data_IF_841749834203
#
_entry.id   IF_841749834203
#
_cell.length_a   1.000
_cell.length_b   1.000
_cell.length_c   1.000
_cell.angle_alpha   90.00
_cell.angle_beta   90.00
_cell.angle_gamma   90.00
#
_symmetry.space_group_name_H-M   'P 1'
#
loop_
_entity.id
_entity.type
_entity.pdbx_description
1 polymer ?
#
# COMPACT_ATOMS: atom_id res chain seq x y z
N UNK A 1 -15.20 17.42 2.07
CA UNK A 1 -13.89 17.15 2.65
C UNK A 1 -13.02 16.54 1.15
N UNK A 2 -11.71 17.39 1.19
CA UNK A 2 -10.95 16.81 0.09
C UNK A 2 -10.21 15.16 0.70
N UNK A 3 -10.65 14.32 0.13
CA UNK A 3 -10.33 12.66 0.59
C UNK A 3 -8.99 13.06 0.28
N UNK A 4 -8.49 12.12 1.59
CA UNK A 4 -6.81 12.11 1.68
C UNK A 4 -6.60 10.75 0.91
N UNK A 5 -6.57 10.38 -0.22
CA UNK A 5 -6.07 9.64 -1.70
C UNK A 5 -4.70 9.36 -1.32
N UNK A 6 -4.48 8.13 -1.39
CA UNK A 6 -3.08 7.79 -2.14
C UNK A 6 -2.61 8.05 -3.00
N UNK A 7 -1.57 9.20 -2.78
CA UNK A 7 -0.82 10.06 -3.71
C UNK A 7 -1.06 9.37 -4.89
N UNK A 8 -1.28 10.16 -5.87
CA UNK A 8 -0.72 9.67 -7.70
C UNK A 8 0.78 8.79 -7.92
N UNK A 9 1.90 9.45 -7.16
CA UNK A 9 2.91 9.02 -6.88
C UNK A 9 3.29 7.70 -6.74
N UNK A 10 2.23 7.02 -5.62
CA UNK A 10 2.39 5.77 -4.67
C UNK A 10 1.55 5.07 -5.78
N UNK A 11 0.64 5.50 -6.06
CA UNK A 11 -0.21 4.64 -7.13
C UNK A 11 0.60 3.73 -8.48
N UNK A 12 0.90 5.23 -9.38
CA UNK A 12 1.48 4.51 -10.24
C UNK A 12 2.85 4.19 -10.01
N UNK A 13 3.70 4.31 -8.92
CA UNK A 13 5.31 3.68 -8.34
C UNK A 13 4.52 2.07 -8.30
N UNK A 14 3.51 2.07 -7.32
CA UNK A 14 3.63 0.27 -7.17
C UNK A 14 2.62 -0.20 -7.66
N UNK A 15 2.16 0.32 -8.90
CA UNK A 15 1.48 -0.55 -9.97
C UNK A 15 2.69 -0.75 -11.14
N UNK A 16 3.61 0.01 -11.51
CA UNK A 16 4.41 0.46 -12.27
C UNK A 16 5.48 -1.05 -11.96
N UNK A 17 6.27 -0.47 -10.65
CA UNK A 17 7.56 -1.38 -9.54
C UNK A 17 7.20 -3.57 -9.89
N UNK A 18 5.53 -3.34 -9.48
CA UNK A 18 5.54 -4.68 -9.39
C UNK A 18 5.54 -5.57 -10.34
N UNK A 19 5.46 -5.47 -11.77
CA UNK A 19 6.07 -6.17 -12.71
C UNK A 19 7.76 -6.24 -12.58
N UNK A 20 8.40 -5.36 -12.75
CA UNK A 20 10.12 -5.44 -12.30
C UNK A 20 10.32 -6.21 -11.38
N UNK A 21 9.62 -5.95 -10.08
CA UNK A 21 9.98 -6.88 -8.71
C UNK A 21 9.26 -8.17 -8.89
N UNK A 22 8.52 -8.34 -9.68
CA UNK A 22 7.94 -10.06 -9.90
C UNK A 22 8.96 -10.41 -10.58
N UNK A 23 9.78 -9.64 -11.96
CA UNK A 23 10.44 -10.89 -12.91
C UNK A 23 11.69 -11.18 -11.92
N UNK A 24 12.21 -9.74 -10.71
CA UNK A 24 13.78 -10.21 -9.86
C UNK A 24 13.36 -11.15 -9.22
N UNK A 25 12.21 -11.42 -8.55
CA UNK A 25 12.05 -12.94 -7.73
C UNK A 25 11.86 -14.00 -8.63
N UNK A 26 11.04 -13.67 -9.85
CA UNK A 26 10.93 -15.45 -10.30
C UNK A 26 12.26 -15.66 -10.88
N UNK A 27 13.03 -14.69 -11.48
CA UNK A 27 15.16 -15.00 -11.54
C UNK A 27 15.76 -15.42 -10.99
N UNK A 28 15.69 -14.83 -9.82
CA UNK A 28 16.62 -15.41 -8.27
C UNK A 28 15.77 -16.42 -8.18
N UNK A 29 14.49 -16.94 -8.06
CA UNK A 29 13.93 -18.02 -7.17
C UNK A 29 13.93 -19.24 -8.37
N UNK A 30 13.94 -19.12 -9.84
CA UNK A 30 14.16 -20.23 -10.70
C UNK A 30 15.29 -20.57 -10.85
N UNK A 31 16.79 -19.72 -10.11
CA UNK A 31 18.00 -20.40 -11.02
C UNK A 31 18.81 -21.62 -9.63
N UNK A 32 19.27 -22.17 -10.71
CA UNK A 32 19.72 -23.67 -9.80
C UNK A 32 20.40 -23.39 -8.60
N UNK A 33 20.74 -24.20 -8.05
CA UNK A 33 20.88 -24.61 -6.46
C UNK A 33 22.68 -24.47 -7.14
N UNK A 34 23.14 -24.95 -8.38
CA UNK A 34 24.44 -25.53 -8.73
C UNK A 34 25.07 -23.94 -9.85
N UNK A 35 25.99 -23.91 -9.69
CA UNK A 35 26.31 -22.61 -9.76
C UNK A 35 26.75 -22.67 -11.32
N UNK A 36 27.14 -23.67 -12.13
CA UNK A 36 27.70 -24.05 -13.00
C UNK A 36 26.17 -24.67 -13.87
N UNK A 37 25.45 -24.72 -13.31
CA UNK A 37 24.22 -24.83 -14.45
C UNK A 37 23.58 -23.00 -15.13
N UNK A 38 23.59 -23.39 -16.69
CA UNK A 38 22.58 -21.89 -16.98
C UNK A 38 21.23 -21.62 -16.45
N UNK A 39 20.65 -20.33 -16.35
CA UNK A 39 19.92 -20.37 -15.72
C UNK A 39 18.45 -20.50 -16.55
N UNK A 40 17.58 -21.45 -16.19
CA UNK A 40 17.05 -21.53 -16.88
C UNK A 40 15.69 -20.84 -17.80
N UNK A 41 16.03 -19.97 -17.65
CA UNK A 41 14.94 -18.69 -18.30
C UNK A 41 16.31 -17.79 -18.91
N UNK A 42 17.16 -18.10 -19.35
CA UNK A 42 18.15 -17.02 -19.76
C UNK A 42 18.08 -16.47 -21.06
N UNK A 43 17.29 -17.32 -22.01
CA UNK A 43 16.57 -16.83 -22.99
C UNK A 43 15.43 -16.44 -23.66
N UNK A 44 14.73 -16.18 -22.23
CA UNK A 44 13.40 -15.77 -21.86
C UNK A 44 13.38 -14.29 -21.79
N UNK A 45 12.68 -13.36 -22.57
CA UNK A 45 12.59 -11.90 -22.31
C UNK A 45 11.19 -12.37 -20.70
N UNK A 46 11.56 -11.34 -20.40
CA UNK A 46 12.18 -10.12 -19.86
C UNK A 46 13.83 -10.78 -19.32
N UNK A 47 13.92 -11.67 -18.78
CA UNK A 47 14.93 -12.56 -17.88
C UNK A 47 16.28 -12.61 -18.57
N UNK A 48 17.02 -12.27 -19.99
CA UNK A 48 17.97 -12.20 -20.47
C UNK A 48 18.56 -10.92 -19.58
N UNK A 49 17.84 -9.87 -19.07
CA UNK A 49 17.97 -8.35 -19.55
C UNK A 49 18.81 -9.05 -17.56
N UNK A 50 18.18 -9.53 -16.52
CA UNK A 50 18.55 -9.92 -15.60
C UNK A 50 19.77 -10.49 -15.87
N UNK A 51 20.39 -11.30 -16.45
CA UNK A 51 21.42 -11.95 -17.06
C UNK A 51 22.72 -11.13 -17.05
N UNK A 52 22.02 -9.87 -18.27
CA UNK A 52 23.29 -8.85 -18.01
C UNK A 52 23.25 -8.38 -16.85
N UNK A 53 22.68 -7.80 -16.30
CA UNK A 53 22.66 -7.00 -14.80
C UNK A 53 23.40 -7.89 -13.86
N UNK A 54 23.20 -9.73 -13.89
CA UNK A 54 24.69 -10.18 -13.12
C UNK A 54 25.18 -9.98 -13.29
N UNK A 55 26.10 -9.80 -14.04
CA UNK A 55 27.72 -9.32 -14.03
C UNK A 55 27.96 -8.40 -13.99
N UNK A 56 27.50 -7.69 -13.36
CA UNK A 56 27.39 -6.24 -12.35
C UNK A 56 27.28 -6.44 -10.99
N UNK A 57 26.02 -7.03 -11.15
CA UNK A 57 25.53 -7.46 -9.31
C UNK A 57 25.57 -9.10 -9.07
N UNK A 58 27.43 -9.23 -8.94
CA UNK A 58 26.74 -11.07 -8.89
C UNK A 58 25.90 -12.10 -7.71
N UNK A 59 25.48 -10.82 -6.98
CA UNK A 59 24.64 -11.71 -6.09
C UNK A 59 23.56 -12.40 -7.25
N UNK A 60 23.06 -11.57 -8.01
CA UNK A 60 22.29 -12.04 -9.22
C UNK A 60 22.50 -13.59 -10.09
N UNK A 61 23.77 -13.41 -10.03
CA UNK A 61 24.06 -14.81 -10.42
C UNK A 61 25.09 -16.13 -9.84
N UNK A 62 26.01 -16.70 -9.56
CA UNK A 62 25.31 -17.91 -8.70
C UNK A 62 24.52 -18.08 -7.40
N UNK A 63 23.88 -18.98 -6.78
CA UNK A 63 22.85 -19.17 -5.88
C UNK A 63 23.88 -19.41 -4.43
N UNK A 64 24.92 -18.59 -4.42
CA UNK A 64 26.05 -18.46 -2.97
C UNK A 64 25.93 -17.39 -1.79
N UNK A 65 24.75 -17.06 -2.07
CA UNK A 65 24.15 -15.42 -1.36
C UNK A 65 22.87 -15.68 -0.98
N UNK A 66 22.66 -16.11 0.42
CA UNK A 66 21.46 -16.05 1.08
C UNK A 66 20.34 -14.86 0.96
N UNK A 67 21.37 -14.12 1.63
CA UNK A 67 20.71 -12.30 1.11
C UNK A 67 19.47 -12.08 -0.13
N UNK A 68 20.40 -12.40 -1.25
CA UNK A 68 19.28 -11.96 -2.51
C UNK A 68 18.20 -13.06 -2.12
N UNK A 69 18.19 -14.58 -1.84
CA UNK A 69 17.18 -14.78 -1.88
C UNK A 69 16.03 -15.19 -1.02
N UNK A 70 16.04 -14.28 0.28
CA UNK A 70 15.50 -13.93 1.29
C UNK A 70 14.99 -12.21 0.46
N UNK A 71 15.78 -11.65 -0.29
CA UNK A 71 15.30 -10.76 -0.49
C UNK A 71 14.30 -10.68 -1.82
N UNK A 72 14.36 -11.70 -2.50
CA UNK A 72 13.38 -12.01 -3.19
C UNK A 72 12.17 -12.24 -2.87
N UNK A 73 11.75 -13.06 -1.62
CA UNK A 73 11.09 -13.46 -1.00
C UNK A 73 10.55 -12.56 -0.47
N UNK A 74 10.77 -11.32 0.26
CA UNK A 74 10.36 -9.86 0.67
C UNK A 74 9.78 -9.30 -0.39
N UNK A 75 10.73 -8.95 -1.77
CA UNK A 75 9.88 -8.53 -2.71
C UNK A 75 8.60 -9.03 -3.06
N UNK A 76 8.34 -10.44 -3.20
CA UNK A 76 6.54 -10.95 -3.48
C UNK A 76 5.90 -10.46 -2.51
N UNK A 77 6.22 -9.82 -0.97
CA UNK A 77 5.18 -9.62 0.15
C UNK A 77 4.68 -8.44 -0.28
N UNK A 78 6.37 -7.19 -0.55
CA UNK A 78 6.03 -5.85 -0.81
C UNK A 78 5.27 -6.06 -2.42
N UNK A 79 5.32 -6.34 -3.30
CA UNK A 79 4.28 -6.53 -4.31
C UNK A 79 2.90 -6.50 -3.91
N UNK A 80 2.66 -7.64 -3.21
CA UNK A 80 1.28 -7.75 -2.62
C UNK A 80 0.94 -6.79 -1.88
N UNK A 81 0.96 -6.64 -0.93
CA UNK A 81 1.12 -5.29 -0.02
C UNK A 81 1.15 -3.66 -1.21
N UNK A 82 1.94 -3.51 -1.71
CA UNK A 82 1.92 -2.52 -2.65
C UNK A 82 0.78 -2.27 -3.35
N UNK A 83 0.45 -3.66 -4.03
CA UNK A 83 -0.73 -3.46 -5.00
C UNK A 83 -2.15 -3.54 -3.94
N UNK A 84 -2.22 -4.23 -3.08
CA UNK A 84 -3.59 -3.94 -2.11
C UNK A 84 -3.37 -2.60 -1.60
N UNK A 85 -2.61 -2.04 -1.73
CA UNK A 85 -2.39 -0.29 -1.21
C UNK A 85 -3.08 0.06 -2.59
N UNK A 86 -3.03 0.17 -3.67
CA UNK A 86 -3.64 0.51 -4.92
C UNK A 86 -5.12 0.07 -4.37
N UNK A 87 -5.21 -1.11 -4.69
CA UNK A 87 -6.65 -1.98 -4.46
C UNK A 87 -7.44 -1.34 -3.35
N UNK A 88 -6.98 -0.66 -2.38
CA UNK A 88 -7.55 0.16 -1.34
C UNK A 88 -7.43 1.38 -1.87
N UNK A 89 -7.02 2.05 -2.70
CA UNK A 89 -7.50 3.63 -2.60
C UNK A 89 -8.60 3.58 -3.76
N UNK A 90 -8.77 2.47 -4.77
CA UNK A 90 -9.34 2.45 -5.57
C UNK A 90 -11.34 2.38 -5.28
N UNK A 91 -11.12 1.43 -4.05
CA UNK A 91 -12.21 1.51 -3.00
C UNK A 91 -12.71 2.36 -2.00
N UNK A 92 -11.64 3.22 -2.55
CA UNK A 92 -12.41 4.40 -1.42
C UNK A 92 -12.07 4.69 0.05
N UNK A 93 -10.83 3.39 0.17
CA UNK A 93 -10.50 3.30 1.78
C UNK A 93 -9.05 3.59 2.24
N UNK A 94 -9.41 5.07 1.48
CA UNK A 94 -7.94 6.31 1.54
C UNK A 94 -7.00 5.98 2.79
N UNK A 95 -7.78 5.95 4.27
CA UNK A 95 -6.81 6.14 5.13
C UNK A 95 -5.96 4.96 5.28
N UNK A 96 -6.63 3.97 5.23
CA UNK A 96 -5.95 2.19 4.98
C UNK A 96 -4.88 2.32 3.84
N UNK A 97 -5.36 2.84 2.70
CA UNK A 97 -4.10 2.86 1.61
C UNK A 97 -2.94 3.76 1.67
N UNK A 98 -3.24 5.02 2.44
CA UNK A 98 -2.14 5.65 2.71
C UNK A 98 -1.38 4.96 3.73
N UNK A 99 -1.60 4.57 4.92
CA UNK A 99 -1.02 3.86 5.76
C UNK A 99 -0.53 2.52 5.21
N UNK A 100 -1.09 1.63 4.54
CA UNK A 100 0.13 0.34 4.46
C UNK A 100 0.87 1.26 2.92
N UNK A 101 0.39 2.11 2.24
CA UNK A 101 1.40 3.41 1.10
C UNK A 101 2.80 3.14 1.97
N UNK A 102 2.28 3.88 3.35
CA UNK A 102 3.71 4.47 4.23
C UNK A 102 4.50 3.11 3.80
N UNK A 103 3.88 1.82 4.65
CA UNK A 103 4.29 0.69 4.80
C UNK A 103 5.45 -0.03 4.09
N UNK A 104 4.73 -0.15 2.76
CA UNK A 104 5.63 -0.06 1.76
C UNK A 104 6.61 0.49 1.33
N UNK A 105 6.21 1.81 0.86
CA UNK A 105 7.60 2.57 0.87
C UNK A 105 8.70 2.78 1.78
N UNK A 106 8.38 2.15 2.84
CA UNK A 106 9.56 2.22 3.93
C UNK A 106 9.88 0.89 3.68
N UNK A 107 9.63 -0.32 3.20
CA UNK A 107 10.30 -1.30 3.50
C UNK A 107 11.10 -1.63 2.20
N UNK A 108 10.70 -1.12 1.03
CA UNK A 108 11.33 -0.62 -0.18
C UNK A 108 12.35 0.15 -0.26
N UNK A 109 12.26 1.38 1.00
CA UNK A 109 13.52 2.25 0.90
C UNK A 109 14.56 1.08 2.21
N UNK A 110 14.07 0.38 3.50
CA UNK A 110 14.78 0.08 3.79
C UNK A 110 15.72 -0.90 3.22
N UNK A 111 15.14 -1.67 3.41
CA UNK A 111 15.85 -2.74 2.31
C UNK A 111 17.12 -2.68 1.45
N UNK A 112 16.86 -1.23 0.34
CA UNK A 112 18.22 -0.99 -0.36
C UNK A 112 19.09 -0.12 0.10
N UNK A 113 18.65 0.41 1.60
CA UNK A 113 19.76 0.78 2.28
C UNK A 113 20.53 -0.23 2.90
N UNK A 114 19.80 -1.71 3.24
CA UNK A 114 20.22 -2.77 3.92
C UNK A 114 21.33 -3.28 2.51
N UNK A 115 20.87 -3.13 1.20
CA UNK A 115 21.75 -3.78 0.29
C UNK A 115 23.14 -3.38 0.14
N UNK A 116 23.10 -1.80 0.71
CA UNK A 116 24.39 -1.10 0.23
C UNK A 116 25.07 -1.44 1.69
N UNK A 117 24.32 -1.06 2.70
CA UNK A 117 25.08 -1.53 3.89
C UNK A 117 25.71 -2.75 3.62
N UNK A 118 24.96 -3.99 3.25
CA UNK A 118 25.75 -5.30 3.03
C UNK A 118 27.20 -5.51 1.84
N UNK A 119 26.51 -4.83 0.80
CA UNK A 119 27.63 -4.60 0.03
C UNK A 119 29.32 -3.93 0.56
N UNK A 120 29.05 -2.94 1.50
CA UNK A 120 30.33 -2.49 2.14
C UNK A 120 30.61 -3.27 2.96
N UNK A 121 30.01 -4.21 4.26
CA UNK A 121 30.56 -4.98 4.89
C UNK A 121 31.14 -6.02 4.45
N UNK A 122 30.84 -6.36 3.37
CA UNK A 122 31.21 -7.70 2.48
C UNK A 122 32.43 -6.87 1.62
N UNK A 123 33.03 -5.74 1.73
CA UNK A 123 34.01 -5.53 0.95
C UNK A 123 34.07 -5.30 -0.53
N UNK A 124 32.44 -5.17 -1.27
CA UNK A 124 32.27 -5.75 -2.40
C UNK A 124 32.46 -6.60 -2.97
N UNK A 125 32.14 -7.69 -2.13
CA UNK A 125 32.22 -9.27 -2.94
C UNK A 125 31.76 -9.58 -4.47
N UNK A 126 30.14 -8.66 -4.11
CA UNK A 126 29.68 -8.77 -5.59
C UNK A 126 29.95 -8.05 -6.40
N UNK A 127 30.40 -6.58 -6.00
CA UNK A 127 30.53 -5.64 -7.11
C UNK A 127 31.75 -4.74 -7.49
N UNK A 128 32.76 -5.37 -6.33
CA UNK A 128 33.78 -4.73 -6.78
C UNK A 128 34.93 -4.84 -7.90
N UNK A 129 34.62 -6.18 -8.68
CA UNK A 129 35.16 -5.88 -10.19
C UNK A 129 34.35 -5.08 -11.25
N UNK A 130 33.76 -4.17 -10.71
CA UNK A 130 32.88 -3.13 -11.68
C UNK A 130 34.04 -2.35 -11.71
N UNK A 131 34.10 -1.66 -13.42
CA UNK A 131 34.99 -0.21 -13.37
C UNK A 131 33.78 0.90 -12.75
N UNK A 132 34.45 2.02 -12.14
CA UNK A 132 33.85 2.88 -11.61
C UNK A 132 32.52 3.43 -12.40
N UNK A 133 32.96 3.83 -13.91
CA UNK A 133 32.01 3.94 -14.61
C UNK A 133 30.41 2.57 -14.71
N UNK A 134 30.76 1.26 -14.28
CA UNK A 134 29.71 0.69 -14.37
C UNK A 134 29.32 0.43 -13.13
N UNK A 135 30.17 0.14 -12.03
CA UNK A 135 29.31 0.62 -10.52
C UNK A 135 28.39 1.78 -10.13
N UNK A 136 28.80 2.52 -11.29
CA UNK A 136 27.96 4.17 -10.55
C UNK A 136 26.63 3.75 -11.72
N UNK A 137 26.63 3.37 -12.82
CA UNK A 137 25.77 3.29 -14.15
C UNK A 137 24.77 2.22 -13.58
N UNK A 138 25.25 1.15 -13.14
CA UNK A 138 24.50 -0.34 -13.21
C UNK A 138 23.91 -0.66 -11.45
N UNK A 139 24.74 -0.26 -10.31
CA UNK A 139 24.21 -0.66 -9.40
C UNK A 139 24.48 1.00 -8.08
N UNK A 140 24.90 1.97 -8.33
CA UNK A 140 23.98 3.23 -7.53
C UNK A 140 23.33 4.25 -7.88
N UNK A 141 23.25 3.95 -9.18
CA UNK A 141 22.23 5.04 -9.88
C UNK A 141 20.61 3.93 -9.70
N UNK A 142 20.69 2.86 -9.82
CA UNK A 142 19.23 2.45 -9.81
C UNK A 142 18.65 2.05 -8.65
N UNK A 143 19.72 1.55 -7.91
CA UNK A 143 19.50 1.59 -6.43
C UNK A 143 19.49 2.99 -6.05
N UNK A 144 19.95 3.73 -6.32
CA UNK A 144 19.22 5.23 -5.45
C UNK A 144 18.13 5.70 -6.33
N UNK A 145 17.19 5.14 -6.92
CA UNK A 145 16.26 5.74 -7.82
C UNK A 145 15.09 4.70 -6.74
N UNK A 146 15.48 3.64 -6.30
CA UNK A 146 14.86 2.51 -4.94
C UNK A 146 14.92 3.57 -3.84
N UNK A 147 15.54 4.24 -3.73
CA UNK A 147 15.19 5.03 -2.04
C UNK A 147 14.88 6.44 -2.65
N UNK A 148 14.99 6.79 -3.56
CA UNK A 148 14.69 8.48 -4.00
C UNK A 148 13.08 8.76 -3.73
N UNK A 149 12.55 7.75 -4.55
CA UNK A 149 11.34 7.76 -4.61
C UNK A 149 10.02 7.17 -3.93
N UNK A 150 10.73 6.18 -2.76
CA UNK A 150 9.83 5.23 -1.91
C UNK A 150 9.99 6.85 -0.89
N UNK A 151 11.02 7.43 -0.84
CA UNK A 151 11.44 8.24 0.64
C UNK A 151 10.36 9.63 0.01
N UNK A 152 9.96 10.48 -1.53
CA UNK A 152 8.83 11.21 -1.15
C UNK A 152 7.81 10.31 -1.44
N UNK A 153 7.44 9.55 -1.82
CA UNK A 153 5.86 8.62 -1.34
C UNK A 153 5.95 8.61 0.18
N UNK A 154 6.71 8.07 1.21
CA UNK A 154 6.63 8.47 2.45
C UNK A 154 6.12 10.13 2.61
N UNK A 155 6.95 11.44 2.18
CA UNK A 155 6.51 12.64 3.03
C UNK A 155 5.79 13.04 2.21
N UNK A 156 4.83 12.54 0.86
CA UNK A 156 3.91 12.64 0.55
C UNK A 156 2.52 12.07 1.34
N UNK A 157 2.87 10.71 1.69
CA UNK A 157 1.49 10.05 2.52
C UNK A 157 1.44 11.04 3.97
N UNK A 158 2.93 11.34 4.56
CA UNK A 158 2.37 11.89 6.04
C UNK A 158 2.03 13.46 5.56
N UNK A 159 1.77 14.21 4.63
CA UNK A 159 1.37 15.26 4.67
C UNK A 159 0.02 15.01 4.35
N UNK A 160 -0.37 14.16 3.36
CA UNK A 160 -1.69 13.49 3.48
C UNK A 160 -2.48 13.36 4.91
N UNK A 161 -1.50 12.58 5.88
CA UNK A 161 -2.42 12.13 6.94
C UNK A 161 -2.79 13.80 7.76
N UNK A 162 -1.56 14.23 7.65
CA UNK A 162 -1.51 15.52 8.86
C UNK A 162 -2.69 16.21 8.32
N UNK A 163 -2.85 16.67 7.45
CA UNK A 163 -4.15 17.46 6.99
C UNK A 163 -5.37 16.67 6.86
N UNK A 164 -5.51 15.53 7.08
CA UNK A 164 -6.82 14.44 7.86
C UNK A 164 -6.57 14.86 9.15
N UNK A 165 -5.90 15.39 9.91
CA UNK A 165 -6.04 15.11 11.72
C UNK A 165 -6.19 16.46 12.14
N UNK A 166 -6.39 17.58 11.52
CA UNK A 166 -6.84 18.77 11.69
C UNK A 166 -8.15 18.35 12.41
N UNK A 167 -8.42 18.65 13.81
CA UNK A 167 -9.84 18.67 14.36
C UNK A 167 -10.67 19.62 13.83
N UNK A 168 -11.97 19.29 13.30
CA UNK A 168 -12.92 20.65 13.10
C UNK A 168 -13.21 21.47 14.42
N UNK A 169 -13.12 23.06 14.46
CA UNK A 169 -13.34 23.89 15.34
C UNK A 169 -14.74 23.50 16.23
N UNK A 170 -14.71 23.33 17.23
CA UNK A 170 -16.13 23.12 18.06
C UNK A 170 -17.71 24.25 17.83
N UNK A 171 -18.28 23.69 17.22
CA UNK A 171 -18.69 25.05 16.40
C UNK A 171 -19.54 25.83 17.65
N UNK A 172 -19.61 26.71 17.58
CA UNK A 172 -20.27 27.83 18.55
C UNK A 172 -21.17 27.15 18.89
N UNK A 173 -21.87 27.79 20.15
CA UNK A 173 -23.36 27.23 21.01
C UNK A 173 -24.80 28.07 20.15
N UNK A 174 -25.72 26.91 19.39
CA UNK A 174 -26.80 27.34 19.15
C UNK A 174 -27.32 27.99 20.56
N UNK A 175 -27.53 29.75 20.08
CA UNK A 175 -28.61 30.24 20.56
C UNK A 175 -29.94 29.84 20.80
N UNK A 176 -30.47 28.48 21.52
CA UNK A 176 -32.10 28.52 22.04
C UNK A 176 -32.70 29.86 22.27
N UNK A 177 -33.00 30.89 21.12
CA UNK A 177 -34.13 32.22 21.50
C UNK A 177 -35.32 31.19 22.06
N UNK A 178 -35.52 31.50 23.00
CA UNK A 178 -36.78 31.20 24.12
C UNK A 178 -38.03 31.81 24.10
N UNK A 179 -38.84 32.02 23.55
CA UNK A 179 -39.82 32.62 24.78
C UNK A 179 -41.08 33.83 23.77
N UNK A 180 -42.36 33.23 23.11
CA UNK A 180 -43.38 33.76 23.80
C UNK A 180 -44.99 33.22 22.67
N UNK A 181 -45.88 32.05 23.31
CA UNK A 181 -47.29 32.12 22.86
C UNK A 181 -47.75 32.26 24.16
N UNK A 182 -48.60 33.17 24.06
CA UNK A 182 -49.64 34.13 24.70
C UNK A 182 -50.48 33.09 24.57
N UNK A 183 -51.36 33.05 25.94
CA UNK A 183 -52.73 32.28 25.70
C UNK A 183 -53.74 32.85 25.42
N UNK A 184 -54.88 32.51 24.91
CA UNK A 184 -56.20 33.05 24.98
C UNK A 184 -57.03 31.74 24.55
N UNK A 185 -58.08 31.45 24.97
CA UNK A 185 -59.43 31.06 24.94
C UNK A 185 -61.07 31.53 25.15
N UNK A 186 -61.73 31.02 25.25
CA UNK A 186 -62.47 30.48 23.65
C UNK A 186 -63.53 31.17 22.90
N UNK A 187 -65.06 30.25 22.78
CA UNK A 187 -65.17 29.23 22.64
C UNK A 187 -66.56 29.05 21.44
N UNK A 188 -66.75 27.89 20.57
CA UNK A 188 -68.03 27.25 20.14
C UNK A 188 -67.49 26.11 19.47
N UNK A 189 -68.50 24.73 18.99
CA UNK A 189 -69.57 24.15 19.37
C UNK A 189 -69.61 23.18 19.00
N UNK A 190 -70.61 21.72 19.78
CA UNK A 190 -71.42 20.84 19.25
C UNK A 190 -71.06 19.77 18.55
N UNK A 191 -71.81 18.34 18.67
CA UNK A 191 -72.23 17.36 18.41
C UNK A 191 -71.45 16.64 17.16
N UNK A 192 -71.00 15.43 16.71
CA UNK A 192 -71.80 13.85 17.24
C UNK A 192 -70.94 12.82 16.88
N UNK A 193 -71.14 11.67 17.56
CA UNK A 193 -70.49 10.32 17.70
C UNK A 193 -70.37 9.71 16.58
N UNK A 194 -69.77 8.36 16.41
CA UNK A 194 -70.25 7.18 15.90
C UNK A 194 -68.97 6.26 15.72
N UNK A 195 -69.48 5.03 16.95
CA UNK A 195 -68.64 3.54 17.02
C UNK A 195 -67.88 3.27 15.71
N UNK A 196 -66.93 2.22 16.11
CA UNK A 196 -67.35 0.91 15.72
C UNK A 196 -65.81 0.19 15.53
N UNK A 197 -65.44 -1.05 16.66
CA UNK A 197 -65.29 -2.71 16.20
C UNK A 197 -63.54 -2.12 15.72
N UNK A 198 -62.66 -3.45 15.73
CA UNK A 198 -62.49 -4.71 16.51
C UNK A 198 -61.08 -5.01 16.74
N UNK A 199 -61.23 -6.65 17.50
CA UNK A 199 -60.41 -7.66 16.99
C UNK A 199 -59.25 -7.84 16.36
N UNK A 200 -57.66 -8.00 16.44
CA UNK A 200 -57.98 -9.39 16.86
C UNK A 200 -55.91 -9.33 17.16
N UNK A 201 -55.79 -9.88 18.23
CA UNK A 201 -55.20 -11.12 18.99
C UNK A 201 -54.32 -11.96 17.52
N UNK A 202 -52.90 -12.45 17.60
CA UNK A 202 -52.68 -13.68 18.02
C UNK A 202 -51.48 -13.72 16.53
N UNK A 203 -50.34 -14.43 18.04
CA UNK A 203 -49.10 -15.88 17.58
C UNK A 203 -48.02 -15.28 16.68
N UNK A 204 -46.59 -14.94 17.04
CA UNK A 204 -45.68 -16.15 17.57
C UNK A 204 -45.62 -17.30 16.15
N UNK A 205 -44.32 -18.06 16.07
CA UNK A 205 -43.03 -18.00 16.20
C UNK A 205 -42.02 -18.78 15.25
N UNK A 206 -40.92 -18.46 15.75
CA UNK A 206 -39.54 -18.94 14.97
C UNK A 206 -39.52 -19.93 14.37
N UNK A 207 -38.92 -20.39 13.14
CA UNK A 207 -38.39 -21.57 12.88
C UNK A 207 -36.86 -21.98 12.31
N UNK A 208 -35.62 -22.40 12.96
CA UNK A 208 -34.63 -22.70 12.96
C UNK A 208 -34.23 -23.67 12.45
N UNK A 209 -33.80 -23.98 10.76
CA UNK A 209 -33.40 -24.98 10.43
C UNK A 209 -31.85 -25.41 10.77
N UNK A 210 -31.76 -26.93 11.19
CA UNK A 210 -29.89 -27.40 11.23
C UNK A 210 -29.86 -27.79 9.84
#
# INVERSE_FOLDING_TARGET
>A
MPQAGLPLLAAVWFSAVAPVVLIDGIFVLTRSLHAKVPHPLSEVFPFKYWLIYARYDRRYGPNDDAFVIAQSWLNLVEVVLGLLAVLLSLRRASNAAVKLGILVATMTMYKTVLYFMLDVAEEGRYTKHNTLIDQLTMVVIPSSFWIIVPAVIIKQCFGVLALTSVPEPKGKPTQQSGGKQKSASPPRAASQPTDTQQNSSNKAKPNKKK
#
